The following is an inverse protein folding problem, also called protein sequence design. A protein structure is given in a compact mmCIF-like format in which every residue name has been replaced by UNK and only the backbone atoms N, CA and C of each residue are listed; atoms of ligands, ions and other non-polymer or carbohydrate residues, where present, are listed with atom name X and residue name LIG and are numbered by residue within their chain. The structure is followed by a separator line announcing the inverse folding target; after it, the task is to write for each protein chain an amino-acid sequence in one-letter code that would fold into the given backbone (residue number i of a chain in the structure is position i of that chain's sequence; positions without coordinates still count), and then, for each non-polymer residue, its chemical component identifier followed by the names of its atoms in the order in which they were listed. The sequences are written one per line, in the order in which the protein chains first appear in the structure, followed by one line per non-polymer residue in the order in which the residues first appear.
data_IF_938564487185
#
_entry.id   IF_938564487185
#
_cell.length_a   1.000
_cell.length_b   1.000
_cell.length_c   1.000
_cell.angle_alpha   90.00
_cell.angle_beta   90.00
_cell.angle_gamma   90.00
#
_symmetry.space_group_name_H-M   'P 1'
#
loop_
_entity.id
_entity.type
_entity.pdbx_description
1 polymer ?
#
# COMPACT_ATOMS: atom_id res chain seq x y z
N UNK A 1 -8.60 3.40 7.50
CA UNK A 1 -7.72 4.27 8.27
C UNK A 1 -6.60 4.38 6.64
N UNK A 2 -5.87 5.21 6.96
CA UNK A 2 -4.81 5.57 6.42
C UNK A 2 -3.30 4.91 7.24
N UNK A 3 -2.84 4.17 6.15
CA UNK A 3 -1.87 3.25 6.30
C UNK A 3 -0.15 3.91 5.83
N UNK A 4 -0.37 4.72 4.72
CA UNK A 4 0.90 4.92 4.10
C UNK A 4 1.06 6.61 3.71
N UNK A 5 2.26 6.86 4.00
CA UNK A 5 1.84 8.48 3.35
C UNK A 5 3.03 8.36 2.07
N UNK A 6 3.21 8.93 1.08
CA UNK A 6 3.96 9.20 0.22
C UNK A 6 3.90 10.80 -0.01
N UNK A 7 4.90 11.10 -0.10
CA UNK A 7 5.42 12.61 -0.53
C UNK A 7 6.17 12.35 -2.12
N UNK A 8 6.00 12.83 -2.81
CA UNK A 8 6.20 12.95 -4.85
C UNK A 8 6.64 14.21 -4.98
N UNK A 9 7.60 14.20 -5.25
CA UNK A 9 8.09 15.62 -5.99
C UNK A 9 8.78 15.34 -7.57
N UNK A 10 8.28 16.46 -8.22
CA UNK A 10 8.45 16.53 -9.76
C UNK A 10 8.94 17.63 -10.10
N UNK A 11 10.22 17.91 -9.82
CA UNK A 11 10.89 19.32 -10.69
C UNK A 11 11.12 20.44 -8.95
N UNK A 12 10.12 21.35 -9.34
CA UNK A 12 9.87 22.21 -8.30
C UNK A 12 8.60 22.08 -7.26
N UNK A 13 7.65 21.36 -7.67
CA UNK A 13 6.47 20.72 -7.29
C UNK A 13 6.33 19.68 -6.28
N UNK A 14 5.57 19.74 -5.38
CA UNK A 14 5.59 18.37 -4.89
C UNK A 14 4.28 17.97 -4.23
N UNK A 15 3.87 16.59 -3.95
CA UNK A 15 2.63 16.07 -3.27
C UNK A 15 2.78 15.71 -2.75
N UNK A 16 1.61 15.57 -1.54
CA UNK A 16 1.62 14.45 -0.54
C UNK A 16 0.18 13.89 -0.74
N UNK A 17 0.25 12.82 -0.20
CA UNK A 17 -0.77 11.80 -0.10
C UNK A 17 -1.09 11.23 0.51
N UNK A 18 -2.24 10.72 1.18
CA UNK A 18 -2.34 9.47 1.99
C UNK A 18 -2.96 8.12 1.48
N UNK A 19 -2.77 7.15 1.44
CA UNK A 19 -2.91 5.71 0.72
C UNK A 19 -3.62 4.96 2.21
N UNK A 20 -4.74 4.20 1.80
CA UNK A 20 -5.27 4.26 0.80
C UNK A 20 -6.19 5.66 0.30
N UNK A 21 -6.16 6.18 -1.08
CA UNK A 21 -7.13 7.14 -1.14
C UNK A 21 -7.76 6.15 -2.29
N UNK A 22 -9.08 7.46 -2.96
CA UNK A 22 -9.84 6.90 -4.07
C UNK A 22 -8.42 7.12 -5.64
N UNK A 23 -8.32 6.03 -6.53
CA UNK A 23 -7.29 5.47 -7.48
C UNK A 23 -7.51 6.84 -8.92
N UNK A 24 -8.46 6.86 -9.11
CA UNK A 24 -9.48 8.03 -9.70
C UNK A 24 -9.24 9.23 -9.72
N UNK A 25 -8.62 9.89 -8.21
CA UNK A 25 -8.04 11.23 -8.17
C UNK A 25 -6.67 11.16 -8.34
N UNK A 26 -5.99 10.47 -8.79
CA UNK A 26 -4.40 10.11 -8.72
C UNK A 26 -3.92 10.74 -9.93
N UNK A 27 -4.81 11.27 -10.97
CA UNK A 27 -4.38 11.16 -11.99
C UNK A 27 -4.81 12.69 -12.66
N UNK A 28 -5.60 13.61 -11.17
CA UNK A 28 -5.57 14.61 -11.21
C UNK A 28 -4.35 15.34 -9.95
N UNK A 29 -4.19 14.66 -9.13
CA UNK A 29 -3.16 14.62 -8.22
C UNK A 29 -1.72 14.73 -8.61
N UNK A 30 -1.77 14.09 -9.43
CA UNK A 30 -0.15 13.70 -10.14
C UNK A 30 -0.03 15.08 -10.94
N UNK A 31 -1.69 15.20 -11.91
CA UNK A 31 -1.45 16.50 -12.90
C UNK A 31 -0.97 17.52 -12.25
N UNK A 32 -1.04 17.59 -11.37
CA UNK A 32 -1.16 19.23 -10.38
C UNK A 32 0.38 19.39 -10.09
N UNK A 33 1.44 18.53 -9.92
CA UNK A 33 2.72 18.95 -10.20
C UNK A 33 3.24 18.38 -11.18
N UNK A 34 2.77 18.27 -12.46
CA UNK A 34 2.94 18.55 -13.84
C UNK A 34 3.60 17.01 -14.19
N UNK A 35 2.91 15.77 -13.13
CA UNK A 35 3.10 14.37 -13.67
C UNK A 35 2.19 14.33 -14.71
N UNK A 36 2.44 13.38 -15.73
CA UNK A 36 0.73 13.18 -16.71
C UNK A 36 1.13 11.48 -16.81
N UNK A 37 2.00 11.00 -16.16
CA UNK A 37 2.03 9.44 -16.41
C UNK A 37 1.16 8.85 -15.36
N UNK A 38 0.56 8.10 -15.57
CA UNK A 38 -0.36 7.07 -14.88
C UNK A 38 0.25 6.77 -13.53
N UNK A 39 -0.61 6.56 -12.57
CA UNK A 39 0.25 5.86 -11.52
C UNK A 39 0.80 4.61 -11.85
N UNK A 40 -0.03 3.88 -12.31
CA UNK A 40 0.75 2.79 -12.69
C UNK A 40 2.41 2.74 -13.13
N UNK A 41 2.68 3.79 -13.41
CA UNK A 41 4.18 3.96 -14.23
C UNK A 41 5.05 5.34 -13.18
N UNK A 42 4.40 5.56 -12.02
CA UNK A 42 5.15 6.13 -11.48
C UNK A 42 5.55 5.01 -10.15
N UNK A 43 6.64 4.96 -10.19
CA UNK A 43 7.48 4.04 -8.79
C UNK A 43 8.03 4.01 -7.83
N UNK A 44 8.01 3.49 -6.92
CA UNK A 44 8.74 3.88 -5.93
C UNK A 44 10.36 4.39 -5.91
N UNK A 45 10.91 3.77 -6.95
CA UNK A 45 12.35 3.88 -7.22
C UNK A 45 12.33 5.46 -7.61
N UNK A 46 13.83 6.52 -7.36
CA UNK A 46 13.87 7.83 -7.67
C UNK A 46 14.01 7.73 -9.11
N UNK A 47 13.30 8.33 -9.85
CA UNK A 47 14.08 9.27 -11.42
C UNK A 47 14.78 10.21 -11.46
N UNK A 48 15.17 10.27 -12.61
CA UNK A 48 15.95 11.98 -12.76
C UNK A 48 14.92 13.08 -12.47
N UNK A 49 13.37 12.72 -12.96
CA UNK A 49 12.33 13.71 -13.04
C UNK A 49 11.26 13.32 -11.37
N UNK A 50 11.10 12.18 -11.32
CA UNK A 50 9.90 11.74 -9.81
C UNK A 50 10.84 11.35 -8.95
N UNK A 51 10.79 11.61 -7.90
CA UNK A 51 11.14 11.11 -6.31
C UNK A 51 10.09 10.92 -5.34
N UNK A 52 9.92 9.86 -5.17
CA UNK A 52 9.09 8.96 -4.24
C UNK A 52 9.70 8.86 -2.66
N UNK A 53 8.87 9.25 -1.67
CA UNK A 53 9.31 9.11 -0.60
C UNK A 53 8.04 8.17 0.15
N UNK A 54 8.19 7.14 0.56
CA UNK A 54 7.11 6.75 1.56
C UNK A 54 7.66 6.11 3.30
N UNK A 55 6.16 7.00 3.88
CA UNK A 55 6.42 6.58 5.29
C UNK A 55 5.23 6.15 5.96
N UNK A 56 5.75 4.85 6.49
CA UNK A 56 4.62 4.48 7.55
C UNK A 56 3.65 4.96 8.49
N UNK A 57 2.55 5.12 8.60
CA UNK A 57 1.82 5.74 9.51
C UNK A 57 1.69 4.71 10.26
N UNK A 58 1.52 3.65 10.51
CA UNK A 58 1.08 2.87 11.67
C UNK A 58 2.14 1.78 11.59
N UNK A 59 1.61 0.63 12.26
CA UNK A 59 2.74 -1.09 12.26
C UNK A 59 2.79 -1.41 11.21
N UNK A 60 1.25 -1.57 10.80
CA UNK A 60 0.84 -2.09 9.04
C UNK A 60 2.09 -1.41 7.60
N UNK A 61 1.77 0.15 8.11
CA UNK A 61 2.53 1.16 7.27
C UNK A 61 3.90 0.89 7.39
N UNK A 62 4.66 0.72 8.49
CA UNK A 62 5.88 -0.19 8.42
C UNK A 62 6.11 -1.27 7.88
N UNK A 63 5.08 -2.04 8.11
CA UNK A 63 5.63 -3.53 7.53
C UNK A 63 5.98 -3.36 6.02
N UNK A 64 4.62 -2.56 5.60
CA UNK A 64 4.77 -2.18 3.94
C UNK A 64 5.99 -1.56 3.40
N UNK A 65 6.57 -0.40 4.21
CA UNK A 65 7.50 0.48 3.71
C UNK A 65 8.87 -0.09 3.60
N UNK A 66 8.68 -1.34 4.96
CA UNK A 66 10.01 -1.86 4.80
C UNK A 66 10.25 -2.86 3.54
N UNK A 67 9.15 -3.34 2.66
CA UNK A 67 9.08 -4.19 2.01
C UNK A 67 8.82 -3.81 0.58
N UNK A 68 8.28 -3.13 -0.08
CA UNK A 68 8.02 -2.53 -0.67
C UNK A 68 9.54 -2.70 -1.67
N UNK A 69 9.27 -2.64 -3.01
CA UNK A 69 10.10 -2.91 -3.94
C UNK A 69 10.08 -1.47 -4.40
N UNK A 70 11.71 -1.05 -5.31
CA UNK A 70 11.94 0.02 -6.29
C UNK A 70 10.72 0.35 -7.56
N UNK A 71 10.72 -1.06 -7.66
CA UNK A 71 9.80 -1.16 -8.98
C UNK A 71 8.30 -0.99 -8.56
N UNK A 72 7.49 -1.37 -7.57
CA UNK A 72 6.47 -0.93 -7.22
C UNK A 72 5.66 0.39 -7.32
N UNK A 73 4.48 0.46 -7.45
CA UNK A 73 3.72 1.53 -8.40
C UNK A 73 3.31 2.04 -7.15
N UNK A 74 2.77 3.50 -7.42
CA UNK A 74 1.41 4.08 -6.41
C UNK A 74 0.37 3.30 -6.73
N UNK A 75 -0.04 2.91 -8.29
CA UNK A 75 -1.19 2.15 -8.04
C UNK A 75 -1.26 0.63 -6.91
N UNK A 76 -0.09 -0.08 -7.22
CA UNK A 76 0.26 -1.27 -6.46
C UNK A 76 0.39 -0.64 -4.70
N UNK A 77 0.86 0.09 -4.60
CA UNK A 77 0.94 0.69 -3.29
C UNK A 77 -0.91 0.87 -2.46
N UNK A 78 -1.54 1.63 -3.35
CA UNK A 78 -2.96 1.88 -3.16
C UNK A 78 -3.24 0.64 -3.38
N UNK A 79 -3.71 0.17 -3.88
CA UNK A 79 -4.21 -1.34 -4.19
C UNK A 79 -4.04 -2.21 -2.67
N UNK A 80 -3.19 -2.69 -2.51
CA UNK A 80 -2.55 -3.01 -0.94
C UNK A 80 -2.87 -2.40 -0.14
N UNK A 81 -3.00 -1.33 0.16
CA UNK A 81 -3.46 -0.47 1.22
C UNK A 81 -4.78 -0.50 1.79
N UNK A 82 -5.56 -0.59 0.46
CA UNK A 82 -6.95 -0.54 0.36
C UNK A 82 -7.44 -2.33 0.60
N UNK A 83 -6.73 -3.22 -0.12
CA UNK A 83 -7.17 -4.75 0.62
C UNK A 83 -6.75 -4.44 1.96
N UNK A 84 -5.95 -4.47 2.74
CA UNK A 84 -5.64 -4.68 4.09
C UNK A 84 -6.90 -3.24 4.80
N UNK A 85 -7.36 -2.50 4.55
CA UNK A 85 -8.12 -2.00 4.81
C UNK A 85 -9.71 -2.71 4.97
N UNK A 86 -10.22 -2.88 3.90
CA UNK A 86 -11.18 -4.21 3.56
C UNK A 86 -11.35 -5.34 4.22
N UNK A 87 -10.30 -5.83 4.55
CA UNK A 87 -9.67 -7.45 5.10
C UNK A 87 -9.78 -6.88 6.59
N UNK A 88 -9.04 -5.78 6.87
CA UNK A 88 -9.09 -5.75 8.59
C UNK A 88 -9.89 -4.59 8.84
N UNK A 89 -10.96 -5.81 9.60
CA UNK A 89 -11.98 -5.10 10.29
C UNK A 89 -11.34 -4.73 11.87
N UNK A 90 -10.45 -5.54 12.21
CA UNK A 90 -10.17 -5.74 13.22
C UNK A 90 -8.42 -6.33 13.45
N UNK A 91 -7.83 -6.38 14.51
CA UNK A 91 -6.77 -7.49 13.92
C UNK A 91 -5.38 -6.60 13.21
N UNK A 92 -4.89 -5.56 12.96
CA UNK A 92 -4.04 -4.63 12.44
C UNK A 92 -3.21 -4.90 13.00
N UNK A 93 -2.95 -5.18 14.11
CA UNK A 93 -1.58 -5.83 14.85
C UNK A 93 -0.74 -7.07 14.57
N UNK A 94 -1.93 -8.22 14.38
CA UNK A 94 -1.78 -9.18 13.49
C UNK A 94 -1.29 -9.54 12.39
N UNK A 95 -2.32 -8.91 11.60
CA UNK A 95 -2.11 -8.33 10.31
C UNK A 95 -0.42 -7.31 9.98
N UNK A 96 0.47 -6.41 10.72
CA UNK A 96 1.13 -5.78 10.72
C UNK A 96 2.50 -6.83 10.81
N UNK A 97 2.64 -7.78 12.08
CA UNK A 97 3.18 -8.90 12.04
C UNK A 97 3.51 -9.72 11.08
N UNK A 98 2.16 -10.09 10.77
CA UNK A 98 2.66 -11.43 9.63
C UNK A 98 3.02 -10.78 8.53
N UNK A 99 2.80 -9.22 8.13
CA UNK A 99 3.35 -8.62 6.93
C UNK A 99 4.75 -8.38 7.17
N UNK A 100 5.51 -8.05 8.37
CA UNK A 100 6.28 -7.54 8.77
C UNK A 100 7.46 -9.26 8.87
N UNK A 101 7.01 -10.47 8.93
CA UNK A 101 7.07 -11.74 9.20
C UNK A 101 7.75 -12.57 7.81
N UNK A 102 6.89 -12.24 7.06
CA UNK A 102 6.56 -12.34 5.60
C UNK A 102 7.94 -11.95 4.87
N UNK A 103 8.57 -13.65 3.74
CA UNK A 103 9.42 -13.23 2.75
C UNK A 103 9.60 -12.11 1.66
N UNK A 104 8.11 -12.00 1.79
CA UNK A 104 7.88 -10.84 0.52
C UNK A 104 8.62 -9.62 0.50
N UNK A 105 9.09 -9.02 -0.85
CA UNK A 105 9.85 -8.62 -1.53
C UNK A 105 8.92 -7.30 -1.66
N UNK A 106 7.82 -7.14 -2.56
CA UNK A 106 7.30 -6.43 -3.13
C UNK A 106 5.94 -6.33 -3.00
N UNK A 107 4.99 -5.17 -3.51
CA UNK A 107 3.49 -5.00 -3.36
C UNK A 107 2.73 -5.98 -3.67
N UNK A 108 3.29 -6.80 -4.80
CA UNK A 108 2.20 -7.96 -4.88
C UNK A 108 2.53 -9.22 -4.42
N UNK A 109 3.58 -9.31 -3.62
CA UNK A 109 3.86 -10.65 -2.52
C UNK A 109 3.08 -10.58 -1.57
N UNK A 110 3.18 -8.85 -1.03
CA UNK A 110 2.33 -8.44 -0.16
C UNK A 110 0.88 -8.68 -0.09
N UNK A 111 0.42 -8.67 -1.26
CA UNK A 111 -1.07 -9.05 -1.53
C UNK A 111 -1.66 -10.40 -1.49
N UNK A 112 -0.45 -11.25 -1.39
CA UNK A 112 -1.02 -12.85 -1.52
C UNK A 112 -0.43 -12.77 -0.02
N UNK A 113 0.12 -12.23 1.08
CA UNK A 113 -0.20 -12.57 2.12
C UNK A 113 -0.93 -12.21 3.14
N UNK A 114 -1.77 -10.86 2.47
CA UNK A 114 -3.15 -10.48 2.67
C UNK A 114 -4.44 -10.94 2.23
N UNK A 115 -4.00 -11.55 1.41
CA UNK A 115 -5.32 -12.77 0.88
C UNK A 115 -5.45 -13.86 1.34
N UNK A 116 -3.86 -14.75 1.25
CA UNK A 116 -3.99 -15.52 2.57
C UNK A 116 -4.45 -15.59 4.15
N UNK A 117 -4.26 -14.12 4.43
CA UNK A 117 -4.83 -13.53 5.87
C UNK A 117 -6.43 -13.72 6.40
N UNK A 118 -7.02 -13.21 5.02
CA UNK A 118 -8.34 -13.35 4.35
C UNK A 118 -8.90 -14.27 4.56
N UNK A 119 -8.02 -15.35 3.88
CA UNK A 119 -9.12 -16.93 3.90
C UNK A 119 -8.92 -17.66 5.37
N UNK A 120 -7.37 -16.93 6.10
CA UNK A 120 -7.53 -18.02 7.21
C UNK A 120 -8.76 -17.24 7.99
N UNK A 121 -9.12 -16.12 8.40
CA UNK A 121 -9.90 -15.70 8.95
C UNK A 121 -11.46 -15.81 8.58
N UNK A 122 -12.06 -16.17 7.61
CA UNK A 122 -13.31 -16.61 6.83
C UNK A 122 -13.56 -18.30 7.49
N UNK A 123 -12.18 -18.86 7.01
CA UNK A 123 -12.41 -20.64 7.70
C UNK A 123 -12.09 -20.48 9.40
N UNK A 124 -11.99 -19.47 10.04
CA UNK A 124 -12.19 -19.54 11.63
C UNK A 124 -13.67 -19.49 12.22
N UNK A 125 -14.23 -18.57 11.23
CA UNK A 125 -15.49 -17.94 11.70
C UNK A 125 -17.14 -18.80 10.82
N UNK A 126 -16.29 -19.56 9.73
CA UNK A 126 -16.95 -21.17 9.63
C UNK A 126 -16.67 -22.20 10.49
N UNK A 127 -16.28 -22.36 11.42
CA UNK A 127 -16.11 -23.56 12.83
C UNK A 127 -16.45 -23.37 13.34
N UNK A 128 -17.21 -22.31 13.41
CA UNK A 128 -17.52 -22.08 14.82
C UNK A 128 -19.04 -22.10 15.22
N UNK A 129 -19.95 -22.06 13.54
CA UNK A 129 -21.14 -22.62 13.47
C UNK A 129 -21.22 -23.74 13.45
N UNK A 130 -20.70 -24.47 13.88
CA UNK A 130 -21.19 -26.30 14.57
C UNK A 130 -21.89 -26.23 15.48
N UNK A 131 -22.45 -26.38 16.06
CA UNK A 131 -23.79 -26.89 17.24
C UNK A 131 -25.06 -27.40 16.73
#
# INVERSE_FOLDING_TARGET
MKTVYAFIQHQRNSLAVDFPLNIHDMPDHLGSIGIRLPASKVTVDNTENVSVRLTGLNEVGKAIVGKVAGSDSLEDINALCQAIERTCLYGYDDMAERLAASDAGCARELMAVVEQFTQAQQSQTMGECQC
#
